data_IF_036758031020
#
_entry.id   IF_036758031020
#
_cell.length_a   1.000
_cell.length_b   1.000
_cell.length_c   1.000
_cell.angle_alpha   90.00
_cell.angle_beta   90.00
_cell.angle_gamma   90.00
#
_symmetry.space_group_name_H-M   'P 1'
#
loop_
_entity.id
_entity.type
_entity.pdbx_description
1 polymer ?
#
# COMPACT_ATOMS: atom_id res chain seq x y z
N UNK A 1 19.56 7.72 -7.04
CA UNK A 1 18.84 7.03 -6.03
C UNK A 1 20.05 6.58 -4.77
N UNK A 2 19.48 6.66 -3.41
CA UNK A 2 20.35 6.38 -2.87
C UNK A 2 19.73 5.38 -1.64
N UNK A 3 20.72 4.06 -2.18
CA UNK A 3 20.12 2.36 -1.68
C UNK A 3 19.86 3.05 -0.35
N UNK A 4 19.24 2.27 -0.08
CA UNK A 4 18.84 1.61 1.65
C UNK A 4 20.08 1.09 2.07
N UNK A 5 20.84 1.32 3.20
CA UNK A 5 21.02 -0.06 3.61
C UNK A 5 20.46 -0.35 4.97
N UNK A 6 19.75 -1.43 4.77
CA UNK A 6 19.10 -2.12 5.73
C UNK A 6 20.05 -3.04 6.62
N UNK A 7 21.30 -2.98 7.05
CA UNK A 7 22.20 -3.06 7.63
C UNK A 7 22.31 -2.12 8.69
N UNK A 8 22.44 -1.05 8.37
CA UNK A 8 22.38 0.04 9.24
C UNK A 8 20.96 0.73 9.43
N UNK A 9 19.54 0.65 9.10
CA UNK A 9 18.36 0.85 9.46
C UNK A 9 18.11 0.96 11.02
N UNK A 10 18.16 2.22 11.19
CA UNK A 10 17.01 2.37 12.40
C UNK A 10 15.59 2.52 12.65
N UNK A 11 15.16 1.62 13.91
CA UNK A 11 13.57 1.50 13.88
C UNK A 11 12.95 2.61 13.73
N UNK A 12 13.35 4.12 13.58
CA UNK A 12 12.79 5.40 13.48
C UNK A 12 12.76 5.75 12.11
N UNK A 13 13.97 4.97 10.94
CA UNK A 13 14.25 5.44 10.01
C UNK A 13 13.10 4.68 9.69
N UNK A 14 13.39 2.99 9.30
CA UNK A 14 12.07 2.20 8.76
C UNK A 14 10.95 2.83 9.40
N UNK A 15 10.34 3.15 10.38
CA UNK A 15 8.82 3.91 10.71
C UNK A 15 8.51 4.92 9.55
N UNK A 16 10.01 5.87 9.50
CA UNK A 16 9.65 7.15 8.66
C UNK A 16 9.76 6.77 7.66
N UNK A 17 10.54 5.83 6.79
CA UNK A 17 10.11 4.85 5.21
C UNK A 17 9.03 4.79 4.99
N UNK A 18 8.92 3.98 6.13
CA UNK A 18 7.07 3.22 6.07
C UNK A 18 5.76 3.70 5.47
N UNK A 19 5.96 4.88 6.79
CA UNK A 19 5.04 6.19 6.33
C UNK A 19 5.30 6.28 4.79
N UNK A 20 6.30 6.95 4.50
CA UNK A 20 6.15 7.21 2.98
C UNK A 20 5.86 6.47 1.88
N UNK A 21 5.96 5.37 1.99
CA UNK A 21 5.87 4.04 1.12
C UNK A 21 3.92 4.22 0.97
N UNK A 22 3.54 4.33 1.85
CA UNK A 22 1.76 4.46 2.59
C UNK A 22 1.19 5.45 2.10
N UNK A 23 2.10 6.60 2.06
CA UNK A 23 1.85 7.93 1.49
C UNK A 23 1.68 8.14 0.10
N UNK A 24 2.92 7.04 -0.65
CA UNK A 24 2.97 7.21 -2.07
C UNK A 24 1.96 5.92 -2.81
N UNK A 25 1.70 4.83 -1.97
CA UNK A 25 0.43 4.38 -2.39
C UNK A 25 -0.99 4.91 -2.03
N UNK A 26 -1.57 5.72 -1.17
CA UNK A 26 -2.60 6.26 -0.85
C UNK A 26 -2.44 7.45 -2.53
N UNK A 27 -1.52 8.26 -2.42
CA UNK A 27 -1.31 9.23 -3.53
C UNK A 27 -1.69 8.75 -4.95
N UNK A 28 -1.25 7.38 -5.28
CA UNK A 28 -1.25 6.91 -6.69
C UNK A 28 -3.26 6.45 -6.50
N UNK A 29 -3.30 5.74 -5.56
CA UNK A 29 -4.97 5.22 -5.61
C UNK A 29 -5.70 6.22 -5.46
N UNK A 30 -5.39 7.34 -4.90
CA UNK A 30 -6.39 8.39 -5.43
C UNK A 30 -6.32 9.32 -6.34
N UNK A 31 -5.13 9.16 -7.72
CA UNK A 31 -4.99 9.70 -8.49
C UNK A 31 -5.81 8.98 -9.65
N UNK A 32 -5.73 7.79 -9.50
CA UNK A 32 -6.29 6.52 -10.22
C UNK A 32 -8.15 6.47 -10.52
N UNK A 33 -8.63 7.14 -8.98
CA UNK A 33 -10.07 7.30 -8.51
C UNK A 33 -9.99 8.34 -9.39
N UNK A 34 -9.29 9.37 -9.68
CA UNK A 34 -10.02 11.03 -10.75
C UNK A 34 -9.73 10.43 -12.06
N UNK A 35 -8.46 9.32 -12.16
CA UNK A 35 -8.68 8.68 -13.80
C UNK A 35 -10.05 7.85 -13.84
N UNK A 36 -10.47 7.15 -13.42
CA UNK A 36 -11.50 6.35 -13.68
C UNK A 36 -12.74 7.22 -13.39
N UNK A 37 -12.97 8.03 -12.69
CA UNK A 37 -14.53 9.26 -12.57
C UNK A 37 -14.19 9.98 -13.92
N UNK A 38 -13.07 10.05 -14.51
CA UNK A 38 -13.08 10.94 -15.70
C UNK A 38 -13.85 10.09 -17.09
N UNK A 39 -13.12 8.88 -17.08
CA UNK A 39 -13.22 7.72 -18.05
C UNK A 39 -14.75 6.67 -17.93
N UNK A 40 -15.75 6.89 -16.39
CA UNK A 40 -16.74 6.52 -16.41
C UNK A 40 -16.97 4.93 -15.96
N UNK A 41 -16.03 4.96 -15.26
CA UNK A 41 -15.65 3.45 -14.70
C UNK A 41 -15.93 3.17 -13.21
N UNK A 42 -16.99 3.46 -12.66
CA UNK A 42 -17.27 3.91 -11.10
C UNK A 42 -17.15 2.30 -10.19
N UNK A 43 -17.06 1.57 -10.70
CA UNK A 43 -16.58 0.06 -9.76
C UNK A 43 -15.36 0.15 -10.05
N UNK A 44 -14.26 0.29 -10.57
CA UNK A 44 -12.79 0.64 -10.43
C UNK A 44 -12.37 2.00 -9.66
N UNK A 45 -13.25 3.05 -9.69
CA UNK A 45 -12.55 4.26 -8.65
C UNK A 45 -13.44 4.17 -7.33
N UNK A 46 -14.78 3.19 -6.96
CA UNK A 46 -15.22 2.63 -5.61
C UNK A 46 -13.90 1.64 -5.17
N UNK A 47 -13.33 1.08 -6.01
CA UNK A 47 -12.56 -0.21 -5.46
C UNK A 47 -11.00 0.61 -4.99
N UNK A 48 -10.49 1.65 -5.76
CA UNK A 48 -9.07 2.76 -5.49
C UNK A 48 -9.53 3.73 -4.59
N UNK A 49 -10.57 3.60 -4.36
CA UNK A 49 -11.15 4.70 -2.97
C UNK A 49 -10.79 3.86 -1.79
N UNK A 50 -11.18 2.59 -2.03
CA UNK A 50 -11.37 1.72 -0.89
C UNK A 50 -9.83 1.53 -0.74
N UNK A 51 -8.83 1.44 -1.57
CA UNK A 51 -7.12 0.41 -1.56
C UNK A 51 -6.63 2.06 -0.84
N UNK A 52 -7.18 3.09 -1.33
CA UNK A 52 -6.23 4.49 -0.72
C UNK A 52 -6.85 5.05 0.50
N UNK A 53 -8.15 4.79 1.15
CA UNK A 53 -8.77 4.74 2.84
C UNK A 53 -7.77 3.35 3.52
N UNK A 54 -7.10 2.35 3.02
CA UNK A 54 -6.49 1.28 3.75
C UNK A 54 -5.33 2.12 3.93
N UNK A 55 -4.52 2.49 3.05
CA UNK A 55 -3.10 2.61 3.03
C UNK A 55 -3.34 4.31 3.89
N UNK A 56 -3.94 5.30 3.91
CA UNK A 56 -4.50 6.34 4.85
C UNK A 56 -4.66 6.03 6.08
N UNK A 57 -5.06 4.63 6.36
CA UNK A 57 -5.04 4.11 7.72
C UNK A 57 -3.76 3.75 8.33
N UNK A 58 -3.06 2.75 7.69
CA UNK A 58 -1.97 2.24 7.87
C UNK A 58 -0.82 3.40 7.96
N UNK A 59 -0.78 4.19 7.25
CA UNK A 59 0.14 5.72 7.73
C UNK A 59 -0.25 6.55 8.81
N UNK A 60 -1.35 6.46 9.42
CA UNK A 60 -1.92 7.20 10.52
C UNK A 60 -1.32 6.06 11.66
N UNK A 61 -1.67 4.46 11.69
CA UNK A 61 -1.08 3.96 12.47
C UNK A 61 0.26 3.90 12.28
N UNK A 62 1.28 3.76 11.61
CA UNK A 62 2.30 4.26 11.68
C UNK A 62 3.11 5.61 12.08
N UNK A 63 1.98 6.54 11.88
CA UNK A 63 2.70 7.46 12.51
C UNK A 63 2.57 7.78 13.99
N UNK A 64 1.30 7.26 14.63
CA UNK A 64 1.09 7.30 15.54
C UNK A 64 2.28 6.66 15.97
N UNK A 65 2.67 4.91 16.02
CA UNK A 65 3.88 4.75 16.50
C UNK A 65 5.24 5.36 16.35
N UNK A 66 5.12 6.15 15.24
CA UNK A 66 6.37 6.92 14.64
C UNK A 66 6.74 7.95 15.92
N UNK A 67 5.71 8.85 16.36
CA UNK A 67 5.35 9.52 17.35
C UNK A 67 5.32 8.75 18.80
N UNK A 68 5.08 8.13 19.01
CA UNK A 68 4.59 7.71 20.12
C UNK A 68 6.19 7.52 20.83
N UNK A 69 6.93 6.49 20.15
CA UNK A 69 8.27 6.42 20.06
C UNK A 69 9.29 7.17 20.29
N UNK A 70 9.16 7.97 18.91
CA UNK A 70 10.65 8.84 19.02
C UNK A 70 10.02 10.55 18.39
N UNK A 71 8.49 10.75 18.77
CA UNK A 71 8.39 12.38 19.34
C UNK A 71 8.52 13.32 17.88
N UNK A 72 8.83 13.93 17.60
CA UNK A 72 8.54 15.02 16.89
C UNK A 72 10.36 14.91 16.41
N UNK A 73 11.15 13.79 16.79
CA UNK A 73 12.56 14.00 16.37
C UNK A 73 12.65 14.01 14.37
N UNK A 74 13.71 14.22 14.34
CA UNK A 74 14.07 14.69 12.42
C UNK A 74 13.89 13.55 11.22
N UNK A 75 13.44 13.17 10.89
CA UNK A 75 13.26 12.72 9.54
C UNK A 75 15.03 12.61 8.55
N UNK A 76 15.31 11.52 8.70
CA UNK A 76 16.72 11.15 7.98
C UNK A 76 16.32 10.74 6.74
N UNK A 77 15.35 10.06 6.23
CA UNK A 77 14.98 9.34 5.28
C UNK A 77 13.92 10.42 4.28
N UNK A 78 13.96 10.07 2.97
CA UNK A 78 12.72 11.09 2.24
C UNK A 78 12.48 9.38 0.72
N UNK A 79 11.41 10.41 -0.10
CA UNK A 79 10.59 9.82 -1.18
C UNK A 79 11.82 9.03 -2.09
N UNK A 80 13.09 9.74 -1.99
CA UNK A 80 14.25 9.11 -3.12
C UNK A 80 14.99 8.46 -2.80
N UNK A 81 14.60 7.56 -1.19
CA UNK A 81 14.69 5.84 -0.97
C UNK A 81 13.99 5.19 -1.20
N UNK A 82 12.81 5.48 -1.67
CA UNK A 82 11.83 4.51 -1.53
C UNK A 82 10.40 4.11 -2.91
N UNK A 83 11.84 4.74 -4.07
CA UNK A 83 11.24 4.93 -5.27
C UNK A 83 9.88 3.81 -5.81
N UNK A 84 9.06 4.29 -5.81
CA UNK A 84 7.80 3.19 -6.55
C UNK A 84 7.49 1.59 -5.36
N UNK A 85 8.26 1.56 -4.28
CA UNK A 85 7.66 0.39 -3.85
C UNK A 85 6.19 -0.11 -4.06
N UNK A 86 5.47 0.23 -3.28
CA UNK A 86 4.05 0.20 -3.59
C UNK A 86 3.18 0.58 -4.86
N UNK A 87 3.51 2.03 -5.17
CA UNK A 87 3.07 2.48 -5.91
C UNK A 87 2.75 2.07 -7.88
N UNK A 88 1.62 1.63 -8.12
CA UNK A 88 0.97 0.96 -9.18
C UNK A 88 1.40 1.86 -10.12
N UNK A 89 1.69 1.19 -11.66
CA UNK A 89 2.80 2.09 -12.42
C UNK A 89 1.89 2.64 -13.63
N UNK A 90 2.02 4.34 -13.63
CA UNK A 90 0.86 5.24 -13.83
C UNK A 90 1.05 4.76 -15.35
N UNK A 91 2.07 4.53 -15.90
CA UNK A 91 1.78 4.52 -17.90
C UNK A 91 1.16 3.14 -18.15
N UNK A 92 1.04 2.17 -16.81
CA UNK A 92 -0.36 1.35 -17.57
C UNK A 92 -1.31 1.91 -17.30
N UNK A 93 -1.74 3.34 -16.87
CA UNK A 93 -3.35 3.74 -17.02
C UNK A 93 -3.19 3.87 -18.65
N UNK A 94 -4.27 3.16 -19.36
CA UNK A 94 -5.32 3.63 -20.24
C UNK A 94 -5.94 4.83 -20.51
N UNK A 95 -6.36 5.20 -21.41
CA UNK A 95 -7.93 6.28 -21.20
C UNK A 95 -8.93 5.63 -20.66
N UNK A 96 -9.19 4.18 -20.85
CA UNK A 96 -10.29 3.17 -20.72
C UNK A 96 -9.82 1.74 -20.07
N UNK A 97 -9.64 1.74 -18.82
CA UNK A 97 -9.23 0.64 -17.73
C UNK A 97 -10.51 0.21 -17.54
N UNK A 98 -11.02 -1.26 -17.57
CA UNK A 98 -11.50 -1.81 -17.14
C UNK A 98 -11.69 -2.07 -15.77
N UNK A 99 -12.43 -2.90 -14.65
CA UNK A 99 -12.57 -3.25 -13.37
C UNK A 99 -11.37 -3.80 -13.36
N UNK A 100 -11.46 -5.29 -14.70
CA UNK A 100 -10.38 -5.88 -14.38
C UNK A 100 -8.71 -5.33 -14.70
N UNK A 101 -8.90 -4.49 -15.69
CA UNK A 101 -7.57 -4.06 -15.40
C UNK A 101 -6.84 -3.22 -14.50
N UNK A 102 -7.92 -2.39 -13.55
CA UNK A 102 -7.87 -1.92 -12.17
C UNK A 102 -7.14 -2.87 -11.18
N UNK A 103 -8.02 -3.82 -11.36
CA UNK A 103 -7.49 -4.99 -10.02
C UNK A 103 -6.28 -5.72 -10.58
N UNK A 104 -5.80 -6.00 -12.01
CA UNK A 104 -4.18 -6.71 -11.96
C UNK A 104 -3.58 -5.35 -12.10
N UNK A 105 -3.45 -4.39 -12.11
CA UNK A 105 -2.76 -3.36 -11.89
C UNK A 105 -2.68 -2.70 -10.19
N UNK A 106 -3.38 -3.03 -9.60
CA UNK A 106 -3.72 -3.16 -7.99
C UNK A 106 -2.61 -4.28 -7.78
N UNK A 107 -2.98 -5.38 -8.29
CA UNK A 107 -2.34 -6.73 -7.66
C UNK A 107 -0.95 -6.27 -8.28
N UNK A 108 -0.43 -6.07 -9.40
CA UNK A 108 0.94 -6.11 -9.41
C UNK A 108 1.86 -4.91 -8.81
N UNK A 109 1.15 -4.03 -8.00
CA UNK A 109 2.03 -2.76 -7.45
C UNK A 109 1.93 -3.71 -5.85
N UNK A 110 1.01 -4.43 -4.89
CA UNK A 110 1.18 -5.07 -3.85
C UNK A 110 1.82 -6.29 -4.38
N UNK A 111 2.28 -6.72 -5.28
CA UNK A 111 3.30 -7.69 -5.57
C UNK A 111 4.74 -7.58 -5.48
N UNK A 112 4.63 -6.17 -5.86
CA UNK A 112 5.80 -5.53 -6.36
C UNK A 112 6.39 -4.90 -4.71
N UNK A 113 5.58 -4.60 -3.87
CA UNK A 113 5.59 -4.32 -2.66
C UNK A 113 6.13 -5.37 -1.80
N UNK A 114 5.44 -6.43 -1.93
CA UNK A 114 5.88 -7.93 -0.91
C UNK A 114 6.98 -8.23 -1.80
N UNK A 115 7.59 -8.27 -3.00
CA UNK A 115 8.79 -8.37 -3.53
C UNK A 115 9.80 -7.47 -2.73
N UNK A 116 9.84 -6.47 -2.35
CA UNK A 116 10.70 -5.67 -1.81
C UNK A 116 11.00 -5.89 -0.51
N UNK A 117 9.93 -6.01 0.45
CA UNK A 117 9.99 -6.63 1.87
C UNK A 117 10.65 -7.91 1.89
N UNK A 118 10.02 -8.71 1.39
CA UNK A 118 10.49 -10.33 1.63
C UNK A 118 12.15 -10.24 0.99
N UNK A 119 12.33 -9.67 0.11
CA UNK A 119 13.69 -9.07 -0.38
C UNK A 119 14.95 -8.24 0.66
N UNK A 120 14.04 -7.97 1.18
CA UNK A 120 14.79 -6.46 2.21
C UNK A 120 15.15 -7.26 3.91
N UNK A 121 14.19 -8.08 3.91
CA UNK A 121 13.98 -8.79 5.16
C UNK A 121 15.11 -9.94 5.89
N UNK A 122 15.97 -10.52 4.91
CA UNK A 122 16.90 -11.01 4.83
C UNK A 122 18.74 -10.22 5.73
N UNK A 123 18.07 -9.23 5.16
CA UNK A 123 19.32 -7.80 5.00
C UNK A 123 19.40 -7.70 6.87
N UNK A 124 18.08 -7.01 7.23
CA UNK A 124 18.23 -6.28 8.46
C UNK A 124 18.61 -7.26 9.78
N UNK A 125 19.16 -6.51 10.14
CA UNK A 125 19.75 -6.97 11.33
C UNK A 125 19.09 -6.75 12.38
N UNK A 126 18.80 -5.08 12.85
CA UNK A 126 18.29 -5.12 13.81
C UNK A 126 16.96 -5.72 14.41
N UNK A 127 15.97 -5.88 15.21
CA UNK A 127 14.95 -7.15 15.51
C UNK A 127 13.72 -6.38 15.30
N UNK A 128 13.44 -4.96 16.13
CA UNK A 128 12.84 -4.56 15.68
C UNK A 128 12.25 -4.06 14.24
N UNK A 129 13.25 -3.41 13.63
CA UNK A 129 12.63 -3.11 12.20
C UNK A 129 12.54 -4.41 11.45
N UNK A 130 13.03 -5.90 11.67
CA UNK A 130 12.69 -6.79 10.89
C UNK A 130 11.58 -7.00 11.60
N UNK A 131 11.28 -6.80 12.74
CA UNK A 131 9.75 -7.00 13.16
C UNK A 131 8.68 -5.92 12.04
N UNK A 132 8.91 -4.84 12.07
CA UNK A 132 7.99 -4.06 11.49
C UNK A 132 7.97 -4.42 9.76
N UNK A 133 9.22 -4.74 9.62
CA UNK A 133 9.51 -5.59 8.00
C UNK A 133 8.58 -6.71 7.45
N UNK A 134 8.11 -7.50 8.92
CA UNK A 134 7.62 -8.33 8.68
C UNK A 134 6.10 -8.49 8.72
N UNK A 135 5.54 -7.43 9.36
CA UNK A 135 3.94 -6.98 9.65
C UNK A 135 3.77 -6.00 8.16
N UNK A 136 4.68 -5.38 8.18
CA UNK A 136 4.23 -4.40 6.55
C UNK A 136 4.35 -5.65 5.23
N UNK A 137 5.38 -6.47 5.42
CA UNK A 137 5.11 -7.73 4.54
C UNK A 137 3.85 -8.43 4.61
N UNK A 138 3.23 -8.98 6.09
CA UNK A 138 1.71 -9.58 6.14
C UNK A 138 0.44 -8.63 5.40
N UNK A 139 0.82 -7.30 5.44
CA UNK A 139 -0.54 -6.36 5.19
C UNK A 139 -0.51 -6.82 3.72
N UNK A 140 0.97 -6.71 3.06
CA UNK A 140 0.72 -6.95 1.33
C UNK A 140 -0.05 -8.04 0.82
N UNK A 141 0.33 -9.22 1.63
CA UNK A 141 -0.57 -10.48 1.35
C UNK A 141 -1.89 -10.46 1.56
N UNK A 142 -2.50 -9.64 2.56
CA UNK A 142 -3.53 -9.40 3.08
C UNK A 142 -4.01 -8.29 1.89
N UNK A 143 -3.65 -7.06 1.48
CA UNK A 143 -3.66 -6.83 0.35
C UNK A 143 -4.16 -7.62 -1.22
N UNK A 144 -3.10 -8.43 -1.34
CA UNK A 144 -2.93 -9.32 -2.59
C UNK A 144 -4.15 -10.29 -2.60
N UNK A 145 -4.96 -11.02 -1.24
CA UNK A 145 -5.91 -11.75 -1.02
C UNK A 145 -7.05 -10.73 -1.28
N UNK A 146 -7.46 -9.64 -0.58
CA UNK A 146 -8.34 -8.63 -1.12
C UNK A 146 -8.43 -8.35 -2.49
N UNK A 147 -7.63 -8.38 -3.21
CA UNK A 147 -7.75 -8.05 -4.95
C UNK A 147 -8.26 -9.63 -5.62
N UNK A 148 -7.50 -10.38 -5.20
CA UNK A 148 -7.82 -11.82 -6.15
C UNK A 148 -9.14 -11.95 -5.16
N UNK A 149 -10.01 -11.77 -4.04
CA UNK A 149 -11.63 -11.76 -3.99
C UNK A 149 -12.17 -11.67 -4.71
N UNK A 150 -11.77 -9.85 -5.15
CA UNK A 150 -12.58 -9.67 -5.86
C UNK A 150 -12.24 -9.42 -7.60
N UNK A 151 -11.23 -10.14 -7.93
CA UNK A 151 -11.14 -10.50 -9.24
C UNK A 151 -12.30 -11.93 -9.16
N UNK A 152 -12.36 -12.68 -8.47
CA UNK A 152 -12.76 -13.83 -8.61
C UNK A 152 -14.59 -13.77 -8.44
N UNK A 153 -14.78 -12.46 -8.19
CA UNK A 153 -16.56 -11.59 -8.34
C UNK A 153 -16.75 -11.19 -9.80
N UNK A 154 -15.86 -10.55 -10.30
CA UNK A 154 -16.05 -9.70 -11.34
C UNK A 154 -16.65 -10.48 -12.90
N UNK A 155 -15.85 -11.59 -12.91
CA UNK A 155 -16.85 -12.49 -14.24
C UNK A 155 -18.12 -12.87 -13.74
N UNK A 156 -19.03 -12.45 -12.54
CA UNK A 156 -20.03 -12.94 -12.15
C UNK A 156 -21.13 -11.55 -12.31
N UNK A 157 -20.52 -10.87 -12.80
CA UNK A 157 -21.40 -9.60 -12.82
C UNK A 157 -21.22 -8.49 -11.80
N UNK A 158 -20.81 -9.16 -10.35
CA UNK A 158 -21.18 -8.56 -9.31
C UNK A 158 -19.90 -7.48 -9.43
N UNK A 159 -20.33 -6.30 -8.82
CA UNK A 159 -19.63 -4.76 -8.18
C UNK A 159 -19.09 -5.09 -6.85
N UNK A 160 -18.03 -4.45 -7.20
CA UNK A 160 -17.13 -3.87 -6.00
C UNK A 160 -17.76 -3.76 -4.92
N UNK A 161 -18.19 -4.28 -3.57
CA UNK A 161 -19.37 -3.40 -2.67
C UNK A 161 -17.86 -3.21 -1.47
N UNK A 162 -17.39 -2.00 -0.82
CA UNK A 162 -16.23 -1.88 0.32
C UNK A 162 -16.96 -3.26 1.89
N UNK A 163 -18.21 -2.86 1.80
CA UNK A 163 -18.98 -3.47 2.88
C UNK A 163 -18.18 -5.13 3.03
N UNK A 164 -17.86 -5.76 2.15
CA UNK A 164 -17.31 -7.16 1.98
C UNK A 164 -16.46 -7.42 2.67
N UNK A 165 -15.87 -6.40 2.90
CA UNK A 165 -14.30 -6.21 3.29
C UNK A 165 -14.26 -5.43 4.51
N UNK A 166 -15.31 -4.89 4.97
CA UNK A 166 -15.19 -4.04 6.48
C UNK A 166 -14.99 -5.42 7.51
N UNK A 167 -14.44 -5.69 8.27
CA UNK A 167 -14.80 -6.11 9.40
C UNK A 167 -16.20 -5.27 10.44
N UNK A 168 -16.68 -6.44 10.70
CA UNK A 168 -17.99 -6.13 11.19
C UNK A 168 -17.58 -5.44 12.83
N UNK A 169 -17.98 -4.06 12.85
CA UNK A 169 -17.43 -3.43 14.47
C UNK A 169 -17.40 -4.24 14.94
N UNK A 170 -16.29 -4.67 15.61
CA UNK A 170 -16.28 -5.36 16.95
C UNK A 170 -16.85 -4.39 18.07
N UNK A 171 -17.88 -4.74 18.37
CA UNK A 171 -18.75 -4.20 19.22
C UNK A 171 -17.89 -3.53 20.74
N UNK A 172 -18.51 -2.61 20.92
CA UNK A 172 -18.78 -1.68 22.23
C UNK A 172 -16.83 -2.20 23.62
#
# INVERSE_FOLDING_TARGET
MQDINFVKLSLKDALDLAILIEDEAEERYREFVKQMEAHRTPGAARFFRFMAVNEANHGKQLAKRRSALFGDAPREVDRSMIFEVEAPDYNRTRAFMSMQDALDLALDAETKAYEYFNQALPEIKNAEVRELFAELLQEEIEHMDLVKKVMAKVPQGLDFDPADFVDAPTGE
#
